data_IF_328643076095
#
_entry.id   IF_328643076095
#
_cell.length_a   1.000
_cell.length_b   1.000
_cell.length_c   1.000
_cell.angle_alpha   90.00
_cell.angle_beta   90.00
_cell.angle_gamma   90.00
#
_symmetry.space_group_name_H-M   'P 1'
#
loop_
_entity.id
_entity.type
_entity.pdbx_description
1 polymer ?
#
# COMPACT_ATOMS: atom_id res chain seq x y z
N UNK A 1 34.36 -10.36 15.06
CA UNK A 1 34.19 -8.86 14.86
C UNK A 1 32.98 -9.24 13.80
N UNK A 2 33.27 -9.89 12.53
CA UNK A 2 31.78 -10.18 11.71
C UNK A 2 30.50 -10.42 12.18
N UNK A 3 30.40 -11.70 13.34
CA UNK A 3 29.50 -12.10 13.67
C UNK A 3 28.81 -10.85 14.92
N UNK A 4 29.95 -10.10 15.56
CA UNK A 4 28.89 -9.01 15.89
C UNK A 4 28.22 -7.88 15.71
N UNK A 5 28.71 -7.39 14.35
CA UNK A 5 28.18 -6.53 13.68
C UNK A 5 27.18 -7.14 12.46
N UNK A 6 26.68 -8.33 12.50
CA UNK A 6 25.12 -8.90 12.17
C UNK A 6 24.04 -8.97 13.24
N UNK A 7 25.20 -8.87 14.84
CA UNK A 7 24.06 -9.13 15.43
C UNK A 7 22.95 -7.88 15.87
N UNK A 8 24.33 -6.95 15.44
CA UNK A 8 23.91 -5.44 15.69
C UNK A 8 22.93 -4.99 14.82
N UNK A 9 23.09 -5.73 13.61
CA UNK A 9 22.71 -5.34 12.35
C UNK A 9 20.76 -5.45 12.39
N UNK A 10 20.15 -4.56 12.10
CA UNK A 10 18.82 -4.70 11.75
C UNK A 10 18.25 -5.53 10.81
N UNK A 11 19.50 -5.55 9.71
CA UNK A 11 18.95 -5.98 8.42
C UNK A 11 18.47 -7.48 8.58
N UNK A 12 18.89 -8.16 9.45
CA UNK A 12 18.91 -9.81 9.34
C UNK A 12 17.00 -10.03 10.10
N UNK A 13 16.91 -9.03 10.79
CA UNK A 13 15.26 -8.75 11.79
C UNK A 13 14.10 -8.56 10.51
N UNK A 14 14.41 -7.64 9.46
CA UNK A 14 14.20 -6.90 8.61
C UNK A 14 13.50 -7.89 7.57
N UNK A 15 14.60 -8.45 7.45
CA UNK A 15 14.49 -9.67 6.09
C UNK A 15 14.06 -11.31 6.80
N UNK A 16 13.77 -11.26 7.80
CA UNK A 16 13.11 -12.50 8.15
C UNK A 16 11.40 -11.97 8.99
N UNK A 17 11.08 -10.76 9.15
CA UNK A 17 10.19 -9.87 9.07
C UNK A 17 8.96 -10.22 7.75
N UNK A 18 10.13 -9.63 6.86
CA UNK A 18 9.69 -9.57 5.42
C UNK A 18 8.91 -11.28 4.96
N UNK A 19 9.69 -12.16 5.25
CA UNK A 19 9.78 -13.27 4.69
C UNK A 19 8.36 -13.59 5.39
N UNK A 20 8.40 -14.08 6.68
CA UNK A 20 7.33 -13.89 7.73
C UNK A 20 5.92 -13.38 7.23
N UNK A 21 6.23 -12.20 6.78
CA UNK A 21 4.83 -11.44 6.08
C UNK A 21 4.41 -12.17 4.77
N UNK A 22 5.31 -12.57 3.73
CA UNK A 22 5.22 -13.46 2.57
C UNK A 22 4.52 -14.51 2.37
N UNK A 23 4.67 -15.26 3.48
CA UNK A 23 4.58 -16.63 4.16
C UNK A 23 3.30 -16.39 4.51
N UNK A 24 2.92 -15.87 5.13
CA UNK A 24 1.27 -15.67 5.67
C UNK A 24 0.47 -14.53 5.30
N UNK A 25 0.78 -13.75 3.98
CA UNK A 25 -0.23 -13.24 3.42
C UNK A 25 -1.11 -14.22 2.29
N UNK A 26 -2.27 -13.93 2.10
CA UNK A 26 -3.08 -14.46 1.08
C UNK A 26 -3.65 -13.65 0.40
N UNK A 27 -2.90 -13.84 -1.19
CA UNK A 27 -3.58 -12.52 -2.44
C UNK A 27 -4.54 -12.89 -2.90
N UNK A 28 -5.53 -14.15 -2.57
CA UNK A 28 -6.77 -14.22 -2.95
C UNK A 28 -7.87 -13.64 -1.85
N UNK A 29 -7.41 -13.32 -0.26
CA UNK A 29 -7.81 -12.71 0.25
C UNK A 29 -7.79 -11.21 0.57
N UNK A 30 -6.65 -11.11 -0.06
CA UNK A 30 -6.73 -9.38 -0.62
C UNK A 30 -7.00 -9.08 -2.05
N UNK A 31 -7.15 -9.89 -3.02
CA UNK A 31 -7.72 -9.60 -4.01
C UNK A 31 -7.03 -8.88 -4.85
N UNK A 32 -6.05 -8.22 -4.27
CA UNK A 32 -5.14 -7.40 -5.28
C UNK A 32 -3.67 -7.22 -4.26
N UNK A 33 -2.64 -6.57 -5.36
CA UNK A 33 -0.96 -5.82 -4.33
C UNK A 33 -1.64 -5.12 -3.88
N UNK A 34 -0.96 -5.01 -2.51
CA UNK A 34 -0.35 -4.27 -2.03
C UNK A 34 -0.15 -2.77 -3.12
N UNK A 35 0.74 -2.68 -3.83
CA UNK A 35 0.61 -1.30 -4.66
C UNK A 35 -0.80 -0.67 -4.77
N UNK A 36 -1.74 -1.79 -5.50
CA UNK A 36 -3.33 -1.74 -6.00
C UNK A 36 -3.87 -1.08 -4.58
N UNK A 37 -3.73 -1.75 -3.51
CA UNK A 37 -4.33 -1.67 -2.29
C UNK A 37 -4.08 -0.08 -1.49
N UNK A 38 -2.43 0.09 -1.76
CA UNK A 38 -2.32 1.90 -1.30
C UNK A 38 -2.75 3.00 -2.53
N UNK A 39 -3.01 2.58 -3.54
CA UNK A 39 -3.62 3.69 -4.55
C UNK A 39 -5.31 3.68 -4.38
N UNK A 40 -5.81 2.45 -3.99
CA UNK A 40 -7.27 2.62 -3.78
C UNK A 40 -7.35 3.37 -2.28
N UNK A 41 -6.22 3.16 -1.60
CA UNK A 41 -6.82 4.22 0.11
C UNK A 41 -6.22 5.60 -0.31
N UNK A 42 -5.48 6.09 -1.39
CA UNK A 42 -5.25 7.06 -1.75
C UNK A 42 -6.07 7.77 -2.24
N UNK A 43 -6.96 7.48 -2.98
CA UNK A 43 -8.08 7.71 -3.49
C UNK A 43 -9.11 8.17 -2.96
N UNK A 44 -9.60 7.12 -1.31
CA UNK A 44 -10.31 7.42 -0.82
C UNK A 44 -10.19 8.47 0.09
N UNK A 45 -8.83 8.50 1.17
CA UNK A 45 -8.28 9.36 1.67
C UNK A 45 -8.48 11.10 0.59
N UNK A 46 -7.62 11.07 -0.39
CA UNK A 46 -7.50 12.36 -0.90
C UNK A 46 -8.66 12.92 -2.13
N UNK A 47 -9.76 11.92 -2.02
CA UNK A 47 -10.91 12.06 -2.91
C UNK A 47 -10.08 11.89 -4.65
N UNK A 48 -11.00 12.36 -5.69
CA UNK A 48 -10.86 11.96 -7.16
C UNK A 48 -9.44 12.83 -7.37
N UNK A 49 -7.96 11.93 -7.84
CA UNK A 49 -7.07 12.60 -8.18
C UNK A 49 -6.79 12.70 -9.71
N UNK A 50 -5.96 13.49 -10.37
CA UNK A 50 -5.41 13.35 -11.88
C UNK A 50 -4.43 12.54 -11.84
N UNK A 51 -4.30 11.47 -13.02
CA UNK A 51 -4.30 10.35 -12.85
C UNK A 51 -1.96 10.60 -13.18
N UNK A 52 -1.74 11.91 -13.00
CA UNK A 52 -0.32 11.98 -13.03
C UNK A 52 0.23 12.14 -11.74
N UNK A 53 -0.84 12.80 -10.77
CA UNK A 53 -0.88 12.90 -8.85
C UNK A 53 -0.47 11.36 -8.55
N UNK A 54 -1.13 10.55 -8.92
CA UNK A 54 -0.90 9.60 -8.63
C UNK A 54 0.50 8.90 -8.65
N UNK A 55 1.48 9.19 -9.63
CA UNK A 55 2.54 8.92 -9.76
C UNK A 55 3.92 9.64 -8.19
N UNK A 56 3.35 10.70 -8.47
CA UNK A 56 4.00 11.15 -7.13
C UNK A 56 3.26 10.74 -5.42
N UNK A 57 2.37 10.06 -5.07
CA UNK A 57 1.89 9.97 -4.58
C UNK A 57 1.97 8.76 -3.89
N UNK A 58 2.36 7.39 -4.81
CA UNK A 58 2.62 6.48 -5.10
C UNK A 58 4.31 6.03 -5.51
N UNK A 59 4.78 7.44 -5.92
CA UNK A 59 6.70 7.49 -5.92
C UNK A 59 6.75 6.47 -6.38
N UNK A 60 6.30 6.37 -7.63
CA UNK A 60 6.44 5.41 -8.98
C UNK A 60 6.22 5.99 -10.13
N UNK A 61 6.73 5.30 -11.62
CA UNK A 61 6.88 5.48 -13.14
C UNK A 61 5.45 5.37 -13.22
N UNK A 62 5.11 6.41 -14.05
CA UNK A 62 3.61 6.23 -14.98
C UNK A 62 3.10 5.32 -15.96
N UNK A 63 4.40 4.62 -16.18
CA UNK A 63 3.97 3.39 -16.63
C UNK A 63 3.54 2.32 -16.04
N UNK A 64 4.21 2.31 -14.83
CA UNK A 64 3.85 1.07 -13.63
C UNK A 64 1.98 1.97 -13.17
N UNK A 65 1.71 2.88 -12.67
CA UNK A 65 0.49 3.67 -12.18
C UNK A 65 -0.66 3.25 -13.31
N UNK A 66 -0.18 3.07 -14.84
CA UNK A 66 -1.37 3.24 -16.21
C UNK A 66 -1.77 1.28 -15.78
N UNK A 67 -0.55 0.79 -15.44
CA UNK A 67 -0.51 -0.65 -15.66
C UNK A 67 -1.98 -1.21 -14.57
N UNK A 68 -1.10 -0.74 -13.11
CA UNK A 68 -2.28 -0.79 -11.83
C UNK A 68 -3.68 -0.46 -12.08
N UNK A 69 -3.29 0.94 -12.88
CA UNK A 69 -5.01 2.06 -13.33
C UNK A 69 -5.92 0.41 -13.96
N UNK A 70 -5.11 0.24 -14.85
CA UNK A 70 -6.44 -0.43 -15.76
C UNK A 70 -6.28 -1.71 -15.58
N UNK A 71 -5.89 -2.49 -14.67
CA UNK A 71 -6.43 -3.85 -13.68
C UNK A 71 -7.45 -3.54 -12.82
N UNK A 72 -7.17 -2.31 -11.99
CA UNK A 72 -8.43 -1.89 -10.90
C UNK A 72 -9.53 -1.42 -11.78
N UNK A 73 -9.86 -0.52 -13.08
CA UNK A 73 -10.46 -0.27 -13.81
C UNK A 73 -11.36 -1.89 -14.14
N UNK A 74 -10.75 -2.72 -14.62
CA UNK A 74 -11.17 -3.36 -15.32
C UNK A 74 -11.85 -4.57 -13.58
N UNK A 75 -11.82 -4.27 -12.81
CA UNK A 75 -12.39 -5.22 -11.34
C UNK A 75 -13.53 -4.12 -11.45
N UNK A 76 -13.62 -2.86 -11.79
CA UNK A 76 -14.58 -1.93 -11.34
C UNK A 76 -14.11 -1.21 -10.28
N UNK A 77 -13.07 -1.18 -9.83
CA UNK A 77 -12.80 -0.69 -7.83
C UNK A 77 -12.17 1.53 -8.38
N UNK A 78 -11.97 1.19 -9.67
CA UNK A 78 -12.00 2.83 -10.27
C UNK A 78 -12.61 3.15 -11.43
N UNK A 79 -13.16 4.43 -11.54
CA UNK A 79 -13.41 4.95 -12.90
C UNK A 79 -12.48 6.20 -13.23
N UNK A 80 -11.86 6.12 -14.60
CA UNK A 80 -11.11 7.32 -15.34
C UNK A 80 -12.64 8.27 -15.92
N UNK A 81 -12.10 9.21 -15.34
CA UNK A 81 -12.81 10.56 -16.29
C UNK A 81 -11.96 11.55 -16.86
N UNK A 82 -12.50 11.90 -17.91
CA UNK A 82 -11.99 13.34 -18.72
C UNK A 82 -11.82 14.36 -17.58
N UNK A 83 -10.80 15.17 -17.58
CA UNK A 83 -10.80 16.59 -16.63
C UNK A 83 -11.53 17.09 -17.93
N UNK A 84 -12.33 18.49 -16.78
CA UNK A 84 -13.67 19.32 -17.46
C UNK A 84 -12.81 20.35 -18.71
N UNK A 85 -12.05 20.95 -17.56
CA UNK A 85 -10.94 21.62 -18.37
C UNK A 85 -9.90 21.28 -19.02
N UNK A 86 -9.60 20.37 -19.41
CA UNK A 86 -8.45 19.54 -19.85
C UNK A 86 -8.86 18.12 -20.93
N UNK A 87 -9.04 18.08 -21.76
CA UNK A 87 -9.30 16.79 -22.76
C UNK A 87 -8.10 15.64 -22.21
N UNK A 88 -6.85 16.27 -22.23
CA UNK A 88 -5.56 15.43 -22.40
C UNK A 88 -6.00 14.50 -21.33
N UNK A 89 -6.34 15.51 -19.90
CA UNK A 89 -6.05 14.70 -18.63
C UNK A 89 -6.99 14.08 -18.20
N UNK A 90 -6.83 12.23 -17.26
CA UNK A 90 -8.02 11.87 -16.76
C UNK A 90 -7.93 11.72 -15.34
N UNK A 91 -9.01 12.27 -14.37
CA UNK A 91 -9.01 11.64 -13.13
C UNK A 91 -9.62 10.75 -13.05
N UNK A 92 -9.06 10.21 -11.73
CA UNK A 92 -9.61 8.69 -11.52
C UNK A 92 -10.03 8.57 -10.00
N UNK A 93 -11.26 8.14 -9.99
CA UNK A 93 -12.11 8.52 -8.36
C UNK A 93 -12.57 6.79 -7.92
N UNK A 94 -12.21 6.57 -6.74
CA UNK A 94 -12.78 5.22 -6.41
C UNK A 94 -14.33 4.92 -6.31
N UNK A 95 -14.65 3.48 -6.66
CA UNK A 95 -16.21 3.51 -6.85
C UNK A 95 -16.80 2.94 -5.58
N UNK A 96 -17.98 2.67 -5.36
CA UNK A 96 -18.37 2.06 -4.20
C UNK A 96 -17.93 0.89 -4.35
N UNK A 97 -17.66 -0.27 -5.47
CA UNK A 97 -17.00 -1.44 -5.90
C UNK A 97 -15.53 -1.52 -5.03
N UNK A 98 -14.64 -0.49 -5.48
CA UNK A 98 -13.00 -0.34 -4.78
C UNK A 98 -13.32 -0.21 -3.54
N UNK A 99 -14.21 0.97 -2.66
CA UNK A 99 -14.39 1.23 -1.45
C UNK A 99 -14.41 0.05 -0.78
N UNK A 100 -15.10 -0.67 -0.96
CA UNK A 100 -15.64 -2.10 -0.49
C UNK A 100 -14.60 -2.81 -0.42
N UNK A 101 -13.85 -3.43 -1.68
CA UNK A 101 -12.55 -3.99 -1.52
C UNK A 101 -11.60 -3.52 -0.95
N UNK A 102 -11.33 -2.14 -1.02
CA UNK A 102 -10.59 -1.31 -0.05
C UNK A 102 -10.28 -2.33 1.47
N UNK A 103 -11.96 -1.94 2.27
CA UNK A 103 -12.06 -2.47 3.26
C UNK A 103 -11.96 -3.85 3.71
N UNK A 104 -11.62 -4.69 2.63
CA UNK A 104 -11.55 -6.17 2.85
C UNK A 104 -10.14 -6.25 3.07
N UNK A 105 -9.84 -5.43 1.84
CA UNK A 105 -7.86 -5.88 2.05
C UNK A 105 -7.43 -4.76 3.42
N UNK A 106 -7.95 -4.17 3.74
CA UNK A 106 -7.50 -3.53 5.09
C UNK A 106 -7.69 -4.35 6.06
N UNK A 107 -8.48 -4.90 6.54
CA UNK A 107 -9.45 -6.25 7.30
C UNK A 107 -8.21 -7.27 7.18
N UNK A 108 -8.11 -7.85 5.76
CA UNK A 108 -6.75 -8.78 5.83
C UNK A 108 -5.52 -8.63 6.30
N UNK A 109 -5.11 -7.03 5.64
CA UNK A 109 -3.56 -6.45 6.53
C UNK A 109 -3.74 -6.75 8.06
N UNK A 110 -4.73 -6.02 8.46
CA UNK A 110 -5.25 -6.08 10.19
C UNK A 110 -4.66 -7.51 10.95
N UNK A 111 -5.27 -8.59 9.96
CA UNK A 111 -5.28 -9.92 10.59
C UNK A 111 -3.79 -10.45 10.31
N UNK A 112 -3.28 -9.96 9.26
CA UNK A 112 -1.84 -10.52 8.96
C UNK A 112 -0.91 -9.60 9.86
N UNK A 113 -1.08 -8.13 10.00
CA UNK A 113 0.34 -7.63 11.00
C UNK A 113 -0.44 -8.24 12.48
N UNK A 114 -1.18 -8.29 12.82
CA UNK A 114 -1.96 -9.14 14.57
C UNK A 114 -0.77 -10.57 14.56
N UNK A 115 -0.66 -10.82 13.04
CA UNK A 115 -0.09 -12.77 13.02
C UNK A 115 1.27 -12.29 12.80
N UNK A 116 1.91 -11.66 12.23
CA UNK A 116 3.65 -11.49 12.06
C UNK A 116 3.85 -10.65 13.39
N UNK A 117 3.09 -9.56 13.96
CA UNK A 117 3.67 -8.69 14.41
C UNK A 117 2.84 -9.48 16.32
N UNK A 118 2.53 -10.44 16.35
CA UNK A 118 1.76 -10.75 17.70
C UNK A 118 2.94 -10.71 18.87
N UNK A 119 4.15 -10.83 18.86
CA UNK A 119 5.13 -10.45 19.98
C UNK A 119 4.99 -8.97 20.71
N UNK A 120 4.59 -8.12 19.68
CA UNK A 120 4.50 -6.58 20.12
C UNK A 120 3.20 -6.01 20.73
N UNK A 121 2.93 -5.30 21.29
CA UNK A 121 1.99 -4.66 22.09
C UNK A 121 1.13 -3.42 21.16
N UNK A 122 -0.20 -2.86 21.11
CA UNK A 122 -0.87 -2.32 20.15
C UNK A 122 0.81 -0.86 20.36
N UNK A 123 0.77 -0.27 21.68
CA UNK A 123 1.52 0.70 21.80
C UNK A 123 2.95 0.67 20.79
N UNK A 124 3.79 -0.75 21.34
CA UNK A 124 4.81 -1.07 20.23
C UNK A 124 4.82 -0.63 18.87
N UNK A 125 3.95 -1.55 18.61
CA UNK A 125 3.03 -1.56 16.82
C UNK A 125 3.18 -0.25 16.70
N UNK A 126 2.63 1.10 16.92
CA UNK A 126 2.74 2.42 16.85
C UNK A 126 4.15 2.93 16.48
N UNK A 127 4.47 2.54 17.81
CA UNK A 127 5.74 2.77 17.81
C UNK A 127 7.13 2.50 16.35
N UNK A 128 6.65 1.11 16.42
CA UNK A 128 7.50 0.87 14.90
C UNK A 128 6.86 1.31 13.61
N UNK A 129 5.59 1.71 13.74
CA UNK A 129 5.44 2.38 12.37
C UNK A 129 6.16 3.24 12.56
N UNK A 130 5.95 4.64 13.27
CA UNK A 130 6.67 5.57 13.32
C UNK A 130 8.13 5.58 13.38
N UNK A 131 8.48 4.70 13.69
CA UNK A 131 10.00 4.33 13.35
C UNK A 131 10.71 3.77 11.35
N UNK A 132 9.60 3.23 11.52
CA UNK A 132 9.62 2.51 10.04
C UNK A 132 9.67 3.90 9.05
N UNK A 133 8.48 5.16 9.22
CA UNK A 133 8.23 5.84 8.63
C UNK A 133 10.06 6.83 8.11
N UNK A 134 9.65 7.08 9.32
CA UNK A 134 10.97 7.91 9.75
C UNK A 134 11.96 7.47 9.07
N UNK A 135 12.76 6.13 9.10
CA UNK A 135 13.79 5.43 8.10
C UNK A 135 12.96 5.38 6.77
N UNK A 136 11.93 5.75 6.02
CA UNK A 136 11.66 5.94 5.21
C UNK A 136 11.52 7.22 4.55
N UNK A 137 12.06 7.97 5.75
CA UNK A 137 11.35 9.36 5.07
C UNK A 137 10.31 9.66 4.69
N UNK A 138 9.36 9.03 4.92
CA UNK A 138 7.66 9.02 5.00
C UNK A 138 7.35 10.13 5.68
N UNK A 139 5.66 11.18 5.02
CA UNK A 139 4.91 11.75 6.76
C UNK A 139 4.55 10.70 7.51
N UNK A 140 4.55 11.10 8.56
CA UNK A 140 4.14 9.87 9.71
C UNK A 140 2.39 9.41 9.80
#
# INVERSE_FOLDING_TARGET
>A
MFAVAVRASQIPHLTRLNRRMHASADPEKIGMTLKQLATLASLRDRGELPQQSLCDVLRTSQNTVVMWLNELEELGFISRVRDADDRRKHNVAITPAGTAALERGELEMRRLEDEVLAGLTADERAQLRKLLAKALQEPG
#
